data_IF_627512419461
#
_entry.id   IF_627512419461
#
_cell.length_a   1.000
_cell.length_b   1.000
_cell.length_c   1.000
_cell.angle_alpha   90.00
_cell.angle_beta   90.00
_cell.angle_gamma   90.00
#
_symmetry.space_group_name_H-M   'P 1'
#
loop_
_entity.id
_entity.type
_entity.pdbx_description
1 polymer ?
#
# COMPACT_ATOMS: atom_id res chain seq x y z
N UNK A 1 18.29 21.28 -15.57
CA UNK A 1 19.02 21.38 -16.97
C UNK A 1 18.39 19.52 -18.20
N UNK A 2 17.71 18.72 -17.56
CA UNK A 2 17.93 18.15 -18.70
C UNK A 2 16.31 18.70 -19.44
N UNK A 3 15.42 19.06 -18.95
CA UNK A 3 13.81 19.19 -19.45
C UNK A 3 14.50 20.49 -20.65
N UNK A 4 15.37 21.41 -20.41
CA UNK A 4 15.57 22.17 -21.49
C UNK A 4 16.61 21.94 -22.70
N UNK A 5 17.62 20.66 -22.69
CA UNK A 5 17.98 19.93 -22.88
C UNK A 5 17.07 19.26 -23.94
N UNK A 6 16.09 18.46 -23.75
CA UNK A 6 15.25 18.21 -24.74
C UNK A 6 14.50 19.03 -25.08
N UNK A 7 13.98 19.97 -24.87
CA UNK A 7 13.51 21.14 -25.49
C UNK A 7 13.96 22.32 -26.69
N UNK A 8 15.33 21.92 -26.49
CA UNK A 8 16.14 22.20 -27.45
C UNK A 8 16.51 21.36 -28.64
N UNK A 9 16.52 20.27 -28.27
CA UNK A 9 16.76 19.08 -29.38
C UNK A 9 15.53 19.42 -29.85
N UNK A 10 14.07 19.03 -29.15
CA UNK A 10 12.77 19.58 -30.15
C UNK A 10 12.60 20.44 -31.24
N UNK A 11 13.48 21.66 -30.75
CA UNK A 11 13.54 23.11 -31.41
C UNK A 11 14.42 22.58 -32.64
N UNK A 12 15.46 22.25 -32.49
CA UNK A 12 16.55 21.60 -33.21
C UNK A 12 16.21 21.19 -34.80
N UNK A 13 15.27 20.04 -34.42
CA UNK A 13 14.09 19.39 -35.11
C UNK A 13 13.08 19.87 -35.91
N UNK A 14 12.32 20.72 -35.26
CA UNK A 14 11.25 21.70 -35.79
C UNK A 14 10.14 20.81 -35.58
N UNK A 15 10.04 20.42 -34.39
CA UNK A 15 9.03 19.59 -33.86
C UNK A 15 8.48 19.99 -32.40
N UNK A 16 9.27 20.93 -32.22
CA UNK A 16 8.62 21.23 -30.66
C UNK A 16 7.29 22.10 -30.60
N UNK A 17 7.00 22.44 -31.10
CA UNK A 17 5.32 23.03 -31.28
C UNK A 17 4.66 21.74 -31.25
N UNK A 18 4.89 20.50 -31.80
CA UNK A 18 4.13 19.96 -32.09
C UNK A 18 4.38 18.81 -31.10
N UNK A 19 5.12 18.30 -30.36
CA UNK A 19 5.50 17.77 -29.48
C UNK A 19 5.29 17.83 -28.29
N UNK A 20 4.00 16.98 -27.20
CA UNK A 20 3.69 17.16 -26.35
C UNK A 20 4.64 16.29 -25.49
N UNK A 21 5.48 17.29 -24.18
CA UNK A 21 6.21 16.36 -23.40
C UNK A 21 5.28 16.69 -21.75
N UNK A 22 5.74 15.42 -21.50
CA UNK A 22 4.83 15.74 -20.44
C UNK A 22 5.79 14.97 -19.21
N UNK A 23 6.05 15.76 -18.43
CA UNK A 23 6.72 15.15 -16.80
C UNK A 23 5.93 14.52 -15.87
N UNK A 24 6.22 13.38 -14.95
CA UNK A 24 5.60 12.94 -14.27
C UNK A 24 6.59 12.40 -13.19
N UNK A 25 6.25 12.25 -12.07
CA UNK A 25 6.38 11.56 -10.63
C UNK A 25 5.18 10.91 -10.20
N UNK A 26 5.28 9.79 -10.02
CA UNK A 26 4.43 8.60 -9.42
C UNK A 26 4.19 9.22 -7.69
N UNK A 27 4.81 9.68 -7.22
CA UNK A 27 4.47 10.23 -5.87
C UNK A 27 5.81 10.87 -5.80
N UNK A 28 5.61 11.81 -4.57
CA UNK A 28 6.74 12.10 -3.84
C UNK A 28 7.34 11.65 -2.84
N UNK A 29 7.69 11.96 -1.68
CA UNK A 29 8.52 11.24 -0.61
C UNK A 29 8.73 12.12 0.84
N UNK A 30 9.25 11.41 1.74
CA UNK A 30 9.23 12.49 3.16
C UNK A 30 9.95 11.79 4.10
N UNK A 31 10.90 12.17 4.83
CA UNK A 31 11.46 11.61 6.01
C UNK A 31 10.57 10.89 7.01
N UNK A 32 11.07 9.86 7.44
CA UNK A 32 10.58 9.04 8.56
C UNK A 32 11.29 8.93 9.77
N UNK A 33 11.67 9.81 10.76
CA UNK A 33 12.35 9.51 12.09
C UNK A 33 11.59 8.36 12.78
N UNK A 34 10.70 7.29 12.69
CA UNK A 34 10.20 6.62 13.23
C UNK A 34 9.51 5.53 12.68
N UNK A 35 9.63 4.29 12.72
CA UNK A 35 9.22 2.90 12.33
C UNK A 35 8.02 2.46 13.42
N UNK A 36 6.69 2.46 12.76
CA UNK A 36 5.54 1.60 12.89
C UNK A 36 5.42 0.27 12.97
N UNK A 37 5.22 -0.75 13.66
CA UNK A 37 5.09 -2.06 14.13
C UNK A 37 3.41 -2.28 14.41
N UNK A 38 2.77 -2.19 12.86
CA UNK A 38 1.73 -2.69 12.91
C UNK A 38 1.30 -4.17 13.48
N UNK A 39 2.08 -5.04 13.31
CA UNK A 39 1.83 -6.60 14.08
C UNK A 39 1.87 -6.46 15.60
N UNK A 40 2.99 -5.58 16.07
CA UNK A 40 3.11 -5.25 17.52
C UNK A 40 1.52 -4.55 18.06
N UNK A 41 1.52 -3.58 17.28
CA UNK A 41 0.15 -2.64 17.90
C UNK A 41 -0.95 -3.80 17.61
N UNK A 42 -0.92 -4.47 16.69
CA UNK A 42 -2.17 -5.51 16.92
C UNK A 42 -2.23 -6.93 17.85
N UNK A 43 -0.88 -6.87 18.11
CA UNK A 43 -1.22 -7.59 19.40
C UNK A 43 -1.45 -7.38 20.59
N UNK A 44 -0.95 -5.80 20.96
CA UNK A 44 -1.19 -4.90 22.04
C UNK A 44 -2.85 -4.93 21.99
N UNK A 45 -3.40 -4.96 20.91
CA UNK A 45 -5.15 -4.40 21.30
C UNK A 45 -5.40 -5.96 20.96
N UNK A 46 -4.69 -7.14 21.23
CA UNK A 46 -5.64 -8.13 20.68
C UNK A 46 -6.23 -8.55 19.48
N UNK A 47 -5.81 -8.44 18.61
CA UNK A 47 -6.45 -8.41 17.18
C UNK A 47 -5.10 -9.81 16.03
N UNK A 48 -4.06 -9.50 17.20
CA UNK A 48 -3.30 -10.60 16.62
C UNK A 48 -2.46 -11.58 17.54
N UNK A 49 -2.54 -12.90 17.70
CA UNK A 49 -2.47 -13.75 18.94
C UNK A 49 -1.12 -14.21 18.50
N UNK A 50 0.10 -13.95 19.40
CA UNK A 50 1.38 -15.05 19.27
C UNK A 50 0.93 -16.50 19.52
N UNK A 51 1.69 -17.73 18.85
CA UNK A 51 1.51 -19.05 19.61
C UNK A 51 2.42 -19.06 21.04
N UNK A 52 3.37 -18.63 21.62
CA UNK A 52 3.98 -17.94 22.62
C UNK A 52 4.10 -16.65 22.78
N UNK A 53 4.13 -16.41 24.22
CA UNK A 53 4.68 -15.33 24.15
C UNK A 53 6.23 -14.21 23.92
N UNK A 54 6.22 -13.71 22.80
CA UNK A 54 7.53 -13.48 22.04
C UNK A 54 7.71 -11.94 21.75
N UNK A 55 8.51 -11.36 22.40
CA UNK A 55 8.60 -9.94 22.17
C UNK A 55 8.77 -9.32 20.38
N UNK A 56 9.46 -10.32 19.72
CA UNK A 56 9.54 -10.14 18.27
C UNK A 56 9.22 -11.40 17.50
N UNK A 57 8.70 -11.58 16.65
CA UNK A 57 8.37 -12.49 15.58
C UNK A 57 8.48 -12.61 14.18
N UNK A 58 7.46 -13.20 13.70
CA UNK A 58 6.77 -13.41 12.18
C UNK A 58 5.53 -13.99 12.39
N UNK A 59 5.22 -14.45 10.76
CA UNK A 59 3.88 -14.99 10.11
C UNK A 59 4.30 -16.58 11.55
N UNK A 60 5.49 -17.05 11.44
CA UNK A 60 5.75 -18.34 11.85
C UNK A 60 5.29 -18.49 13.23
N UNK A 61 5.19 -17.74 13.79
CA UNK A 61 5.20 -17.68 15.17
C UNK A 61 3.02 -17.41 15.19
N UNK A 62 2.32 -16.83 14.77
CA UNK A 62 1.48 -16.17 14.66
C UNK A 62 0.51 -17.55 15.08
N UNK A 63 -0.26 -17.38 15.89
CA UNK A 63 -1.74 -18.05 16.12
C UNK A 63 -3.00 -18.06 15.46
N UNK A 64 -2.66 -18.38 14.22
CA UNK A 64 -3.68 -17.91 13.39
C UNK A 64 -5.37 -18.78 13.20
N UNK A 65 -5.42 -19.42 14.42
CA UNK A 65 -6.78 -19.71 15.00
C UNK A 65 -7.22 -18.56 16.11
N UNK A 66 -6.52 -17.88 16.34
CA UNK A 66 -6.80 -16.62 17.26
C UNK A 66 -6.59 -15.26 17.20
N UNK A 67 -5.95 -14.93 15.47
CA UNK A 67 -6.03 -14.25 15.29
C UNK A 67 -6.75 -13.78 13.93
N UNK A 68 -7.34 -12.60 13.94
CA UNK A 68 -8.26 -11.71 13.53
C UNK A 68 -7.57 -10.65 12.94
N UNK A 69 -6.86 -10.31 12.73
CA UNK A 69 -6.12 -8.98 11.38
C UNK A 69 -4.51 -9.53 11.61
N UNK A 70 -3.83 -9.00 10.48
CA UNK A 70 -2.27 -9.25 10.60
C UNK A 70 -1.99 -7.90 9.24
N UNK A 71 -0.94 -7.51 9.45
CA UNK A 71 -0.59 -6.45 8.79
C UNK A 71 0.72 -7.26 7.56
N UNK A 72 0.75 -7.13 6.40
CA UNK A 72 1.79 -7.56 5.63
C UNK A 72 1.54 -6.25 4.88
N UNK A 73 3.16 -5.93 3.74
CA UNK A 73 3.42 -5.04 3.26
C UNK A 73 3.37 -3.36 3.93
N UNK A 74 3.79 -2.78 3.35
CA UNK A 74 4.11 -1.22 3.78
C UNK A 74 2.52 -0.29 4.74
N UNK A 75 1.35 -0.69 3.91
CA UNK A 75 0.48 0.21 4.70
C UNK A 75 -0.90 -0.57 4.12
N UNK A 76 -0.69 -2.17 3.99
CA UNK A 76 -1.83 -3.04 4.31
C UNK A 76 -2.00 -3.70 5.53
N UNK A 77 -3.52 -3.66 5.89
CA UNK A 77 -3.73 -4.68 6.74
C UNK A 77 -4.91 -5.23 6.11
N UNK A 78 -4.59 -6.63 6.72
CA UNK A 78 -5.92 -7.98 6.51
C UNK A 78 -6.89 -7.93 7.67
N UNK A 79 -7.81 -8.96 6.93
CA UNK A 79 -8.58 -9.65 8.34
C UNK A 79 -8.48 -10.91 7.79
N UNK A 80 -8.32 -12.00 9.17
CA UNK A 80 -8.41 -13.58 8.71
C UNK A 80 -9.54 -13.59 8.60
N UNK A 81 -10.50 -13.99 7.37
CA UNK A 81 -11.41 -13.84 7.15
C UNK A 81 -11.52 -15.13 6.60
N UNK A 82 -12.70 -16.08 7.16
CA UNK A 82 -12.75 -17.26 6.86
C UNK A 82 -13.21 -17.39 5.73
N UNK A 83 -12.47 -18.68 4.73
CA UNK A 83 -13.45 -19.03 3.41
C UNK A 83 -11.86 -17.97 2.21
N UNK A 84 -11.18 -16.97 2.67
CA UNK A 84 -10.62 -16.42 2.19
C UNK A 84 -8.97 -16.71 2.53
N UNK A 85 -8.72 -16.81 3.96
CA UNK A 85 -7.55 -17.58 4.47
C UNK A 85 -7.82 -18.82 5.05
N UNK A 86 -6.41 -19.54 4.60
CA UNK A 86 -6.48 -20.52 5.42
C UNK A 86 -6.83 -21.37 6.73
N UNK A 87 -6.39 -20.56 7.90
CA UNK A 87 -7.18 -20.43 8.67
C UNK A 87 -7.66 -19.57 9.38
N UNK A 88 -9.01 -18.93 8.46
CA UNK A 88 -10.03 -17.86 8.42
C UNK A 88 -10.75 -18.00 9.79
N UNK A 89 -10.90 -17.20 10.43
CA UNK A 89 -11.84 -16.65 11.76
C UNK A 89 -12.66 -16.28 11.70
N UNK A 90 -12.79 -14.88 11.05
CA UNK A 90 -13.91 -13.70 10.72
C UNK A 90 -14.84 -14.39 10.07
N UNK A 91 -15.57 -14.59 10.25
CA UNK A 91 -17.32 -14.50 9.65
C UNK A 91 -17.45 -13.34 8.67
N UNK A 92 -18.39 -13.41 7.61
CA UNK A 92 -18.70 -12.06 6.93
C UNK A 92 -19.55 -11.55 7.58
N UNK A 93 -20.30 -12.16 8.87
CA UNK A 93 -20.99 -11.17 9.68
C UNK A 93 -20.63 -10.19 10.54
N UNK A 94 -19.27 -10.56 10.80
CA UNK A 94 -18.49 -10.06 11.68
C UNK A 94 -17.55 -8.57 11.34
N UNK A 95 -17.09 -8.99 9.75
CA UNK A 95 -16.65 -8.16 9.35
C UNK A 95 -16.79 -7.00 9.40
N UNK A 96 -17.77 -6.11 9.09
CA UNK A 96 -17.70 -4.76 9.31
C UNK A 96 -18.00 -4.21 10.40
N UNK A 97 -18.11 -4.93 11.31
CA UNK A 97 -18.16 -3.96 12.67
C UNK A 97 -16.62 -4.27 13.43
N UNK A 98 -15.81 -5.13 12.92
CA UNK A 98 -14.38 -5.54 13.23
C UNK A 98 -13.83 -3.90 12.35
N UNK A 99 -13.76 -4.15 11.03
CA UNK A 99 -13.42 -2.83 10.31
C UNK A 99 -13.67 -1.34 10.73
N UNK A 100 -14.76 -1.58 11.55
CA UNK A 100 -15.22 -0.15 11.82
C UNK A 100 -14.20 0.08 13.03
N UNK A 101 -14.12 -0.96 14.17
CA UNK A 101 -13.46 -0.72 15.33
C UNK A 101 -12.09 -0.69 15.26
N UNK A 102 -11.72 -1.71 14.23
CA UNK A 102 -10.08 -1.24 13.93
C UNK A 102 -9.47 -0.23 13.26
N UNK A 103 -10.64 0.37 12.47
CA UNK A 103 -10.73 2.11 11.55
C UNK A 103 -10.17 2.70 12.98
N UNK A 104 -11.57 2.83 13.73
CA UNK A 104 -11.33 3.78 14.80
C UNK A 104 -10.22 4.19 15.67
N UNK A 105 -9.81 2.77 16.26
CA UNK A 105 -8.38 2.27 17.00
C UNK A 105 -7.21 2.30 16.65
N UNK A 106 -7.18 2.49 15.06
CA UNK A 106 -5.68 2.98 14.33
C UNK A 106 -5.34 4.43 14.10
N UNK A 107 -7.08 5.19 14.33
CA UNK A 107 -6.99 6.59 13.86
C UNK A 107 -6.75 7.34 15.37
N UNK A 108 -6.68 6.71 16.52
CA UNK A 108 -6.45 6.85 17.57
C UNK A 108 -5.11 6.36 18.39
N UNK A 109 -3.82 5.39 17.43
CA UNK A 109 -2.96 5.28 17.55
C UNK A 109 -2.27 6.84 18.10
N UNK A 110 -1.18 6.79 19.34
CA UNK A 110 -0.88 7.77 19.50
C UNK A 110 0.75 7.01 19.75
N UNK A 111 2.19 7.55 18.98
CA UNK A 111 3.28 7.33 19.94
C UNK A 111 3.73 7.53 21.26
N UNK A 112 4.99 7.44 21.40
CA UNK A 112 4.93 7.64 23.26
C UNK A 112 4.95 9.25 23.48
N UNK A 113 5.53 9.95 22.17
CA UNK A 113 5.60 11.48 22.33
C UNK A 113 3.99 11.90 21.96
N UNK A 114 2.97 11.40 22.16
CA UNK A 114 1.53 11.57 21.99
C UNK A 114 1.66 11.94 20.52
N UNK A 115 2.29 11.90 19.00
CA UNK A 115 1.95 12.16 17.93
C UNK A 115 0.89 11.24 17.34
N UNK A 116 0.17 11.47 16.53
CA UNK A 116 -0.19 10.54 16.23
C UNK A 116 0.10 9.64 14.80
N UNK A 117 0.05 8.07 15.32
CA UNK A 117 1.09 7.44 13.97
C UNK A 117 0.29 7.28 12.93
N UNK A 118 -0.85 7.02 12.56
CA UNK A 118 -1.69 7.18 11.53
C UNK A 118 -2.69 8.28 11.35
N UNK A 119 -2.59 8.89 10.18
CA UNK A 119 -2.92 9.95 9.64
C UNK A 119 -4.78 10.00 9.08
N UNK A 120 -4.61 8.70 8.14
CA UNK A 120 -5.92 8.17 7.36
C UNK A 120 -5.92 7.01 7.24
N UNK A 121 -7.34 6.63 7.24
CA UNK A 121 -7.51 5.19 7.00
C UNK A 121 -8.73 4.93 5.95
N UNK A 122 -8.33 3.97 4.74
CA UNK A 122 -9.56 3.74 3.56
C UNK A 122 -9.38 2.33 3.80
N UNK A 123 -10.38 1.56 3.45
CA UNK A 123 -11.30 0.53 3.48
C UNK A 123 -11.45 0.31 2.21
N UNK A 124 -11.43 -0.95 1.75
CA UNK A 124 -10.95 -1.64 0.70
C UNK A 124 -11.88 -1.00 -0.69
N UNK A 125 -12.95 -1.23 -0.25
CA UNK A 125 -14.03 -0.54 -1.14
C UNK A 125 -13.91 0.99 -1.77
N UNK A 126 -13.70 1.88 -0.66
CA UNK A 126 -13.44 3.19 -1.18
C UNK A 126 -12.52 3.46 -2.22
N UNK A 127 -11.01 2.53 -2.00
CA UNK A 127 -9.92 2.88 -2.92
C UNK A 127 -9.37 2.36 -4.08
N UNK A 128 -10.38 0.25 -3.55
CA UNK A 128 -9.58 0.05 -4.57
C UNK A 128 -10.97 -0.58 -5.72
N UNK A 129 -10.55 -0.67 -6.69
CA UNK A 129 -12.05 -0.93 -7.86
C UNK A 129 -11.61 -2.17 -9.27
N UNK A 130 -12.51 -2.90 -9.76
CA UNK A 130 -12.12 -3.82 -10.65
C UNK A 130 -11.88 -5.27 -9.91
N UNK A 131 -11.85 -6.13 -10.52
CA UNK A 131 -11.92 -7.70 -10.78
C UNK A 131 -10.63 -8.23 -9.76
N UNK A 132 -9.84 -7.23 -9.32
CA UNK A 132 -9.19 -7.97 -8.50
C UNK A 132 -8.98 -7.52 -7.18
N UNK A 133 -10.47 -6.52 -7.42
CA UNK A 133 -9.78 -5.38 -5.82
C UNK A 133 -10.11 -6.47 -4.69
N UNK A 134 -10.91 -7.42 -4.45
CA UNK A 134 -11.23 -8.21 -3.48
C UNK A 134 -9.61 -9.05 -2.82
N UNK A 135 -8.35 -9.52 -3.92
CA UNK A 135 -7.24 -9.45 -2.93
C UNK A 135 -6.73 -8.71 -2.41
N UNK A 136 -7.14 -6.97 -2.60
CA UNK A 136 -6.51 -6.11 -1.59
C UNK A 136 -6.62 -6.41 -0.55
N UNK A 137 -5.96 -5.29 0.30
CA UNK A 137 -5.95 -5.26 1.94
C UNK A 137 -7.86 -5.09 1.93
N UNK A 138 -7.90 -5.39 3.35
CA UNK A 138 -9.43 -4.45 4.07
C UNK A 138 -9.19 -3.39 3.83
N UNK A 139 -8.16 -2.85 4.81
CA UNK A 139 -7.78 -1.56 5.01
C UNK A 139 -6.20 -1.20 4.61
N UNK A 140 -6.53 -0.07 4.02
CA UNK A 140 -5.26 0.91 3.67
C UNK A 140 -5.00 1.74 4.76
N UNK A 141 -3.98 1.75 5.60
CA UNK A 141 -3.21 2.71 6.41
C UNK A 141 -2.04 3.64 6.00
N UNK A 142 -2.60 4.89 6.45
CA UNK A 142 -1.77 6.18 6.22
C UNK A 142 -1.30 6.16 7.05
N UNK A 143 0.10 6.19 7.29
CA UNK A 143 0.96 6.69 8.04
C UNK A 143 1.48 7.82 8.28
N UNK A 144 1.25 8.49 9.34
CA UNK A 144 1.25 10.25 9.34
C UNK A 144 3.30 10.70 8.92
N UNK A 145 3.05 11.58 8.51
CA UNK A 145 4.70 12.23 8.13
C UNK A 145 5.31 12.29 9.74
N UNK A 146 6.37 11.69 8.89
CA UNK A 146 7.20 10.97 9.97
C UNK A 146 7.20 9.54 10.74
N UNK A 147 6.27 9.38 10.27
CA UNK A 147 6.36 7.87 10.47
C UNK A 147 6.35 7.16 9.31
N UNK A 148 6.57 5.75 8.91
CA UNK A 148 6.27 4.62 8.33
C UNK A 148 6.59 3.39 8.91
N UNK A 149 5.88 2.16 8.11
CA UNK A 149 5.57 1.04 8.62
C UNK A 149 7.16 0.08 9.14
N UNK A 150 7.44 -0.14 9.91
CA UNK A 150 8.96 -1.07 9.92
C UNK A 150 9.09 -1.84 8.74
N UNK A 151 10.03 -2.40 8.81
CA UNK A 151 10.34 -3.25 7.53
C UNK A 151 9.67 -4.53 7.91
N UNK A 152 10.03 -4.94 9.05
CA UNK A 152 9.16 -6.43 9.50
C UNK A 152 8.04 -6.47 9.36
N UNK A 153 7.25 -5.31 9.41
CA UNK A 153 5.47 -5.40 9.43
C UNK A 153 5.25 -5.45 7.73
N UNK A 154 6.29 -5.17 6.56
CA UNK A 154 6.70 -5.11 5.65
C UNK A 154 6.31 -6.46 4.86
N UNK A 155 7.28 -7.36 6.08
CA UNK A 155 7.65 -8.92 5.95
C UNK A 155 6.50 -9.43 6.91
N UNK A 156 5.39 -9.12 7.38
CA UNK A 156 4.51 -9.93 8.20
C UNK A 156 5.41 -10.33 9.46
N UNK A 157 6.22 -9.45 10.24
CA UNK A 157 7.02 -9.57 11.59
C UNK A 157 6.71 -8.64 12.26
N UNK A 158 7.43 -8.17 13.97
CA UNK A 158 7.16 -7.22 14.55
C UNK A 158 8.19 -7.53 15.65
N UNK A 159 8.60 -6.24 16.22
CA UNK A 159 9.45 -6.21 16.74
C UNK A 159 9.27 -5.71 18.33
N UNK A 160 9.69 -5.84 19.48
CA UNK A 160 9.05 -5.76 20.77
C UNK A 160 8.71 -4.35 21.07
N UNK A 161 8.21 -2.93 20.07
CA UNK A 161 7.95 -1.86 20.92
C UNK A 161 6.95 -1.53 18.80
N UNK A 162 5.27 -1.37 19.26
CA UNK A 162 5.00 -0.66 18.29
C UNK A 162 5.15 0.47 17.70
N UNK A 163 6.39 1.32 18.61
CA UNK A 163 6.79 2.15 17.98
C UNK A 163 8.39 2.34 17.92
N UNK A 164 9.07 2.47 17.25
CA UNK A 164 11.13 3.07 17.31
C UNK A 164 11.27 4.03 16.74
N UNK A 165 12.13 4.76 16.88
CA UNK A 165 13.24 5.51 15.96
C UNK A 165 14.00 4.71 15.26
N UNK A 166 13.98 5.19 13.90
CA UNK A 166 14.65 4.81 12.76
C UNK A 166 16.25 5.53 12.76
N UNK A 167 16.89 4.31 12.89
CA UNK A 167 17.91 4.75 12.74
C UNK A 167 18.69 4.07 11.83
N UNK A 168 17.87 3.58 10.38
CA UNK A 168 18.29 3.13 9.36
C UNK A 168 19.03 4.63 8.42
N UNK A 169 20.02 3.79 7.32
CA UNK A 169 20.36 4.30 6.12
C UNK A 169 19.05 5.09 5.40
N UNK A 170 18.12 3.96 5.62
CA UNK A 170 16.92 4.22 4.75
C UNK A 170 15.88 5.50 5.49
N UNK A 171 15.90 6.57 5.63
CA UNK A 171 15.60 7.66 6.16
C UNK A 171 14.40 8.64 5.97
N UNK A 172 14.00 8.39 4.34
CA UNK A 172 12.60 9.10 3.81
C UNK A 172 12.00 7.99 3.34
N UNK A 173 10.57 7.84 2.41
CA UNK A 173 9.93 6.96 1.74
C UNK A 173 8.49 7.72 1.45
N UNK A 174 7.78 6.96 0.05
CA UNK A 174 6.52 7.58 0.19
C UNK A 174 5.80 6.33 0.59
N UNK A 175 5.55 5.05 0.87
CA UNK A 175 4.65 4.35 1.58
C UNK A 175 4.46 4.54 3.49
N UNK A 176 3.14 6.26 2.95
CA UNK A 176 2.69 6.57 4.30
C UNK A 176 1.28 7.13 3.65
N UNK A 177 1.05 8.29 4.50
CA UNK A 177 -0.49 8.85 3.58
C UNK A 177 -0.01 9.09 2.15
N UNK A 178 -1.07 9.34 1.21
CA UNK A 178 -0.06 9.38 -0.15
C UNK A 178 -0.99 11.10 -0.33
N UNK A 179 -1.86 11.73 -0.03
CA UNK A 179 -1.39 12.90 0.39
C UNK A 179 -0.63 13.84 0.56
N UNK A 180 0.30 13.39 1.72
CA UNK A 180 1.46 14.29 2.04
C UNK A 180 2.39 13.91 1.28
N UNK A 181 2.43 12.88 0.19
CA UNK A 181 3.40 12.57 -1.09
C UNK A 181 3.29 12.63 -2.30
N UNK A 182 2.16 13.37 -2.45
CA UNK A 182 1.79 13.95 -4.12
C UNK A 182 2.79 13.71 -5.53
N UNK A 183 2.55 13.19 -6.34
CA UNK A 183 3.25 13.23 -7.19
C UNK A 183 3.15 14.45 -8.10
N UNK A 184 3.34 14.70 -9.36
CA UNK A 184 3.52 15.53 -9.96
C UNK A 184 3.34 15.14 -11.64
N UNK A 185 2.62 16.08 -12.34
CA UNK A 185 2.37 16.10 -13.52
C UNK A 185 3.01 17.42 -14.01
N UNK A 186 3.18 17.46 -15.53
CA UNK A 186 4.22 18.96 -16.13
C UNK A 186 3.93 18.12 -17.37
N UNK A 187 3.01 19.41 -18.32
CA UNK A 187 2.83 19.27 -19.10
C UNK A 187 3.02 20.67 -19.88
N UNK A 188 3.71 20.51 -21.36
CA UNK A 188 4.52 21.58 -22.01
C UNK A 188 2.92 22.29 -22.91
N UNK A 189 1.78 21.43 -23.20
CA UNK A 189 1.02 22.03 -23.70
C UNK A 189 -0.74 22.55 -22.44
N UNK A 190 -0.34 22.55 -21.67
CA UNK A 190 -1.45 23.08 -21.12
C UNK A 190 -1.97 21.86 -20.58
N UNK A 191 -2.76 22.21 -19.25
CA UNK A 191 -3.65 21.14 -18.63
C UNK A 191 -4.93 22.25 -18.18
N UNK A 192 -4.91 23.21 -18.80
CA UNK A 192 -6.00 24.02 -18.28
C UNK A 192 -7.97 23.29 -18.35
N UNK A 193 -7.45 22.52 -19.26
CA UNK A 193 -8.87 21.49 -20.13
C UNK A 193 -8.90 20.00 -19.04
N UNK A 194 -7.90 20.16 -17.77
CA UNK A 194 -7.91 18.94 -17.52
C UNK A 194 -7.20 18.90 -15.83
N UNK A 195 -8.27 19.14 -14.96
CA UNK A 195 -8.38 19.51 -13.50
C UNK A 195 -8.03 18.94 -12.72
N UNK A 196 -8.32 17.89 -13.14
CA UNK A 196 -7.98 16.44 -12.03
C UNK A 196 -7.16 15.36 -13.13
N UNK A 197 -5.77 15.45 -13.15
CA UNK A 197 -5.24 14.40 -13.45
C UNK A 197 -5.08 13.21 -12.51
N UNK A 198 -5.39 11.72 -13.46
CA UNK A 198 -5.32 10.47 -12.49
C UNK A 198 -4.00 9.89 -13.78
N UNK A 199 -3.39 8.84 -12.46
CA UNK A 199 -2.13 8.27 -13.71
C UNK A 199 -3.04 7.16 -14.77
N UNK A 200 -4.35 6.92 -14.36
CA UNK A 200 -5.58 6.33 -15.64
C UNK A 200 -5.79 7.45 -16.71
N UNK A 201 -5.36 8.58 -16.64
CA UNK A 201 -5.44 9.25 -17.76
C UNK A 201 -3.96 9.96 -18.44
N UNK A 202 -2.93 9.18 -18.41
CA UNK A 202 -1.65 9.36 -19.24
C UNK A 202 -1.52 8.94 -20.31
N UNK A 203 -2.33 7.76 -20.77
CA UNK A 203 -2.68 6.85 -22.09
C UNK A 203 -3.03 8.35 -22.89
N UNK A 204 -4.12 8.67 -21.89
CA UNK A 204 -5.01 9.95 -22.85
C UNK A 204 -4.50 11.47 -23.06
N UNK A 205 -3.44 11.22 -22.06
CA UNK A 205 -2.39 12.64 -21.99
C UNK A 205 -1.35 12.46 -23.56
N UNK A 206 -0.82 11.22 -23.42
CA UNK A 206 0.27 10.76 -24.37
C UNK A 206 -0.31 10.45 -25.67
N UNK A 207 -1.23 9.84 -25.83
CA UNK A 207 -1.71 9.19 -27.56
C UNK A 207 -2.69 9.73 -28.05
N UNK A 208 -3.52 10.59 -27.19
CA UNK A 208 -4.72 11.21 -27.71
C UNK A 208 -5.73 10.73 -27.59
N UNK A 209 -5.66 9.23 -27.39
CA UNK A 209 -6.82 8.08 -27.02
C UNK A 209 -6.95 7.69 -25.87
N UNK A 210 -8.56 7.79 -25.35
CA UNK A 210 -9.04 6.78 -24.19
C UNK A 210 -8.48 5.68 -24.44
N UNK A 211 -7.58 4.79 -23.79
CA UNK A 211 -7.88 3.42 -24.21
C UNK A 211 -9.47 2.94 -23.85
N UNK A 212 -9.86 1.52 -24.88
CA UNK A 212 -11.04 1.02 -24.46
C UNK A 212 -10.42 -0.29 -23.38
N UNK A 213 -10.99 0.19 -21.80
CA UNK A 213 -10.97 -1.01 -21.03
C UNK A 213 -11.73 -1.86 -20.97
N UNK A 214 -12.65 -2.08 -21.92
CA UNK A 214 -14.06 -3.74 -22.03
C UNK A 214 -13.35 -4.76 -22.73
N UNK A 215 -12.50 -4.31 -23.68
CA UNK A 215 -11.75 -5.73 -23.56
C UNK A 215 -10.29 -5.53 -23.13
N UNK A 216 -9.82 -5.05 -22.12
CA UNK A 216 -8.32 -5.39 -21.39
C UNK A 216 -8.48 -6.53 -20.31
N UNK A 217 -8.12 -7.37 -21.00
CA UNK A 217 -7.51 -8.89 -20.37
C UNK A 217 -7.12 -8.38 -18.50
N UNK A 218 -7.57 -8.93 -17.51
CA UNK A 218 -6.90 -8.61 -16.39
C UNK A 218 -5.34 -8.62 -16.70
N UNK A 219 -4.29 -7.63 -16.39
CA UNK A 219 -3.23 -7.80 -16.17
C UNK A 219 -2.98 -9.96 -15.96
N UNK A 220 -1.59 -10.22 -16.67
CA UNK A 220 -2.01 -12.12 -16.12
C UNK A 220 -1.78 -12.05 -15.04
N UNK A 221 -2.22 -12.80 -14.35
CA UNK A 221 -2.08 -13.16 -12.98
C UNK A 221 -1.11 -13.95 -13.37
N UNK A 222 0.11 -13.95 -13.03
CA UNK A 222 1.14 -14.27 -12.55
C UNK A 222 1.01 -16.09 -12.54
N UNK A 223 0.13 -16.37 -12.76
CA UNK A 223 -0.27 -17.41 -12.81
C UNK A 223 -0.39 -17.96 -14.30
N UNK A 224 0.86 -18.01 -15.01
CA UNK A 224 0.41 -18.63 -16.69
C UNK A 224 -0.07 -19.94 -16.33
N UNK A 225 -0.39 -20.80 -16.80
CA UNK A 225 -1.02 -22.59 -16.61
C UNK A 225 -0.12 -23.02 -15.61
N UNK A 226 0.21 -22.36 -14.44
CA UNK A 226 0.39 -22.87 -13.36
C UNK A 226 -0.85 -23.37 -12.65
N UNK A 227 -0.43 -24.82 -12.31
CA UNK A 227 -1.93 -25.43 -11.50
C UNK A 227 -2.19 -24.79 -9.91
N UNK A 228 -3.29 -25.35 -9.09
CA UNK A 228 -3.17 -24.23 -8.24
C UNK A 228 -2.41 -25.17 -7.00
N UNK A 229 -1.88 -26.32 -7.51
CA UNK A 229 -0.77 -27.07 -6.45
C UNK A 229 0.47 -26.20 -6.81
N UNK A 230 1.02 -25.72 -7.81
CA UNK A 230 2.18 -24.68 -7.68
C UNK A 230 2.25 -23.61 -6.96
N UNK A 231 1.11 -22.83 -7.20
CA UNK A 231 0.46 -21.56 -6.22
C UNK A 231 0.54 -22.07 -4.81
N UNK A 232 0.41 -23.52 -4.24
CA UNK A 232 0.06 -23.80 -3.15
C UNK A 232 1.32 -23.96 -2.65
N UNK A 233 2.64 -24.89 -3.48
CA UNK A 233 3.72 -25.30 -3.11
C UNK A 233 4.49 -24.09 -2.76
N UNK A 234 4.42 -22.50 -3.87
CA UNK A 234 4.75 -21.63 -3.75
C UNK A 234 4.15 -21.10 -2.42
N UNK A 235 3.13 -21.07 -1.96
CA UNK A 235 2.50 -20.57 -0.52
C UNK A 235 3.15 -21.25 0.26
N UNK A 236 3.35 -22.61 0.46
CA UNK A 236 4.12 -23.81 1.78
C UNK A 236 5.64 -23.26 1.56
N UNK A 237 6.10 -22.62 0.80
CA UNK A 237 7.52 -22.65 0.40
C UNK A 237 7.66 -20.88 1.15
N UNK A 238 7.07 -19.94 0.97
CA UNK A 238 6.50 -18.88 1.65
C UNK A 238 6.03 -18.92 3.22
N UNK A 239 5.97 -20.04 3.65
CA UNK A 239 5.51 -20.18 4.94
C UNK A 239 3.63 -19.79 5.20
N UNK A 240 3.07 -19.76 3.78
CA UNK A 240 1.56 -19.23 4.25
C UNK A 240 0.33 -20.26 3.90
N UNK A 241 0.64 -21.48 4.16
CA UNK A 241 0.24 -23.22 3.86
C UNK A 241 1.08 -24.12 4.48
#
# INVERSE_FOLDING_TARGET
ALVGRVEQKLAAKGIKDTTKLVVISDHGFTDFGQKAHLNRWLQEHGYLTAKTAVSQGSFSDVDWSQTQAYGIGLNSLYLNLSGREGKGIVQAGEQENLLNKLCDELLQWEAPNGQPVVNKVWRNKDVFDGPLSAYGPDVMVGFAPGFRASSQTGLGGWEANAVEPNADHWGADHCIDPNAVPGVLFCSHGLGNFPNPSYRDIPMLTIGSKPDASGSAPPPTSSGTESDEVIEERLKSLGYL
#
